data_IF_864919187426
#
_entry.id   IF_864919187426
#
_cell.length_a   1.000
_cell.length_b   1.000
_cell.length_c   1.000
_cell.angle_alpha   90.00
_cell.angle_beta   90.00
_cell.angle_gamma   90.00
#
_symmetry.space_group_name_H-M   'P 1'
#
loop_
_entity.id
_entity.type
_entity.pdbx_description
1 polymer ?
#
# COMPACT_ATOMS: atom_id res chain seq x y z
N UNK A 1 85.91 3.33 -0.72
CA UNK A 1 85.51 3.43 -1.83
C UNK A 1 84.61 2.71 -2.16
N UNK A 2 83.57 2.52 -2.18
CA UNK A 2 82.77 1.26 -2.54
C UNK A 2 81.06 0.94 -1.42
N UNK A 3 81.05 2.22 -1.53
CA UNK A 3 79.15 1.55 -1.27
C UNK A 3 78.49 0.96 -1.88
N UNK A 4 78.02 -0.58 -1.77
CA UNK A 4 77.28 -1.44 -2.49
C UNK A 4 75.87 -1.02 -2.13
N UNK A 5 75.21 -0.43 -2.84
CA UNK A 5 73.84 0.48 -2.76
C UNK A 5 72.48 -1.16 -3.07
N UNK A 6 72.54 -2.16 -2.25
CA UNK A 6 70.92 -3.17 -2.35
C UNK A 6 69.75 -2.33 -3.03
N UNK A 7 69.77 -2.66 -4.26
CA UNK A 7 68.66 -2.36 -4.85
C UNK A 7 67.48 -3.17 -4.58
N UNK A 8 67.09 -2.78 -3.10
CA UNK A 8 65.91 -4.26 -2.77
C UNK A 8 64.67 -4.15 -3.78
N UNK A 9 64.22 -4.89 -4.37
CA UNK A 9 63.19 -5.46 -5.25
C UNK A 9 61.90 -5.70 -4.90
N UNK A 10 61.30 -4.38 -3.70
CA UNK A 10 59.45 -4.96 -3.36
C UNK A 10 58.62 -4.47 -4.38
N UNK A 11 58.87 -6.44 -4.50
CA UNK A 11 58.03 -6.57 -5.58
C UNK A 11 56.17 -7.26 -4.64
N UNK A 12 55.69 -5.75 -4.60
CA UNK A 12 54.33 -5.95 -4.17
C UNK A 12 53.40 -6.46 -4.70
N UNK A 13 53.00 -8.01 -4.58
CA UNK A 13 52.28 -8.76 -5.39
C UNK A 13 50.68 -8.26 -4.50
N UNK A 14 50.14 -7.42 -4.85
CA UNK A 14 49.17 -6.98 -4.71
C UNK A 14 47.99 -8.29 -5.21
N UNK A 15 47.16 -9.81 -4.72
CA UNK A 15 46.71 -10.72 -4.78
C UNK A 15 45.15 -9.72 -4.83
N UNK A 16 45.13 -9.45 -6.01
CA UNK A 16 43.19 -9.20 -6.81
C UNK A 16 42.75 -10.51 -6.21
N UNK A 17 41.91 -10.60 -4.94
CA UNK A 17 41.39 -11.55 -5.34
C UNK A 17 39.99 -11.12 -6.14
N UNK A 18 39.50 -11.78 -7.16
CA UNK A 18 38.59 -11.57 -8.06
C UNK A 18 37.51 -12.25 -7.08
N UNK A 19 36.19 -11.20 -6.34
CA UNK A 19 35.40 -11.19 -6.27
C UNK A 19 34.08 -11.78 -7.04
N UNK A 20 33.83 -13.15 -6.87
CA UNK A 20 32.92 -13.64 -7.31
C UNK A 20 31.46 -13.51 -6.91
N UNK A 21 31.00 -12.45 -7.56
CA UNK A 21 29.78 -11.49 -7.23
C UNK A 21 28.51 -12.54 -6.86
N UNK A 22 28.43 -14.13 -7.48
CA UNK A 22 27.13 -15.20 -7.26
C UNK A 22 27.72 -15.65 -6.07
N UNK A 23 29.41 -15.73 -5.23
CA UNK A 23 29.35 -16.42 -4.01
C UNK A 23 28.44 -15.22 -3.36
N UNK A 24 28.27 -14.30 -3.47
CA UNK A 24 27.66 -13.40 -1.87
C UNK A 24 26.55 -13.05 -2.00
N UNK A 25 25.88 -14.19 -3.50
CA UNK A 25 24.40 -14.07 -3.33
C UNK A 25 23.52 -14.95 -2.49
N UNK A 26 22.75 -14.60 -1.66
CA UNK A 26 22.06 -15.57 -0.79
C UNK A 26 20.70 -14.99 -1.04
N UNK A 27 20.19 -16.20 -1.24
CA UNK A 27 18.68 -16.52 -1.76
C UNK A 27 17.64 -16.15 -0.75
N UNK A 28 16.85 -15.53 -1.04
CA UNK A 28 15.86 -15.19 0.03
C UNK A 28 14.53 -14.99 -0.58
N UNK A 29 13.18 -15.75 0.35
CA UNK A 29 11.88 -15.71 0.48
C UNK A 29 11.80 -14.12 -0.09
N UNK A 30 10.54 -13.93 -1.22
CA UNK A 30 9.82 -12.33 -1.22
C UNK A 30 8.61 -13.18 -1.52
N UNK A 31 7.59 -12.55 0.01
CA UNK A 31 6.05 -13.09 -0.25
C UNK A 31 5.57 -12.16 -0.59
N UNK A 32 4.20 -11.66 -1.21
CA UNK A 32 3.31 -10.84 -1.62
C UNK A 32 1.77 -11.25 -1.33
N UNK A 33 0.87 -10.79 -1.09
CA UNK A 33 -0.17 -10.94 0.21
C UNK A 33 -1.19 -10.21 -0.78
N UNK A 34 -2.00 -10.60 -0.83
CA UNK A 34 -3.59 -9.98 -0.69
C UNK A 34 -4.17 -10.69 0.08
N UNK A 35 -4.77 -9.65 1.15
CA UNK A 35 -5.80 -9.68 2.67
C UNK A 35 -6.55 -8.46 2.35
N UNK A 36 -7.38 -8.73 2.19
CA UNK A 36 -8.96 -8.19 1.90
C UNK A 36 -9.81 -8.61 2.62
N UNK A 37 -10.42 -7.39 2.91
CA UNK A 37 -12.23 -7.69 4.06
C UNK A 37 -13.22 -8.48 3.59
N UNK A 38 -13.54 -9.64 3.88
CA UNK A 38 -14.86 -10.36 3.59
C UNK A 38 -13.76 -11.78 2.18
N UNK A 39 -12.72 -11.81 2.31
CA UNK A 39 -11.92 -12.22 1.13
C UNK A 39 -10.92 -13.55 1.42
N UNK A 40 -11.05 -14.20 1.11
CA UNK A 40 -10.22 -15.52 1.31
C UNK A 40 -8.21 -15.46 1.13
N UNK A 41 -7.80 -15.56 2.20
CA UNK A 41 -6.19 -14.56 2.16
C UNK A 41 -5.49 -15.48 1.00
N UNK A 42 -4.73 -14.87 0.24
CA UNK A 42 -3.89 -15.89 -0.74
C UNK A 42 -1.88 -15.19 -0.98
N UNK A 43 -1.51 -15.56 -0.41
CA UNK A 43 -0.21 -15.58 -0.94
C UNK A 43 0.86 -15.48 -2.15
N UNK A 44 1.21 -15.01 -2.68
CA UNK A 44 2.39 -15.46 -3.83
C UNK A 44 4.05 -15.42 -3.05
N UNK A 45 4.41 -16.66 -3.02
CA UNK A 45 6.12 -16.85 -2.47
C UNK A 45 6.77 -16.69 -3.84
N UNK A 46 8.04 -16.32 -4.04
CA UNK A 46 8.84 -16.43 -5.31
C UNK A 46 10.40 -16.22 -4.23
N UNK A 47 11.32 -16.73 -5.07
CA UNK A 47 12.52 -16.56 -4.50
C UNK A 47 13.56 -15.47 -5.22
N UNK A 48 14.34 -14.84 -4.58
CA UNK A 48 14.87 -13.61 -5.03
C UNK A 48 15.97 -14.32 -5.86
N UNK A 49 16.82 -13.81 -7.08
CA UNK A 49 18.00 -14.34 -8.16
C UNK A 49 19.41 -13.74 -7.75
N UNK A 50 20.19 -13.93 -7.89
CA UNK A 50 21.40 -12.72 -8.40
C UNK A 50 21.52 -11.62 -9.17
N UNK A 51 22.26 -10.83 -8.88
CA UNK A 51 21.78 -9.43 -9.82
C UNK A 51 22.39 -9.62 -11.22
N UNK A 52 23.07 -10.66 -11.01
CA UNK A 52 24.18 -11.03 -12.61
C UNK A 52 23.00 -12.28 -13.82
N UNK A 53 22.28 -12.41 -12.94
CA UNK A 53 20.68 -13.50 -13.70
C UNK A 53 19.75 -12.88 -14.13
N UNK A 54 18.77 -13.10 -15.08
CA UNK A 54 17.78 -12.90 -15.47
C UNK A 54 16.41 -12.13 -14.18
N UNK A 55 15.68 -11.57 -14.67
CA UNK A 55 15.09 -11.22 -13.18
C UNK A 55 13.45 -11.71 -13.86
N UNK A 56 13.89 -13.17 -13.58
CA UNK A 56 12.97 -14.43 -13.22
C UNK A 56 13.00 -14.42 -11.64
N UNK A 57 11.88 -14.47 -11.22
CA UNK A 57 11.92 -14.90 -9.24
C UNK A 57 11.38 -16.03 -9.55
N UNK A 58 11.79 -17.20 -9.19
CA UNK A 58 11.56 -18.66 -9.46
C UNK A 58 10.17 -18.81 -8.08
N UNK A 59 9.00 -19.66 -8.44
CA UNK A 59 8.09 -19.83 -7.58
C UNK A 59 8.85 -20.49 -6.23
N UNK A 60 8.42 -20.71 -5.01
CA UNK A 60 8.56 -21.25 -4.00
C UNK A 60 7.74 -22.12 -3.66
N UNK A 61 7.99 -23.76 -4.45
CA UNK A 61 7.16 -24.53 -3.80
C UNK A 61 7.53 -24.97 -2.74
N UNK A 62 6.83 -26.25 -1.82
CA UNK A 62 6.81 -27.11 -0.87
C UNK A 62 7.08 -26.23 0.51
N UNK A 63 7.11 -25.23 0.52
CA UNK A 63 7.12 -24.14 1.68
C UNK A 63 5.51 -24.58 2.58
N UNK A 64 6.00 -24.87 3.82
CA UNK A 64 4.57 -25.00 4.83
C UNK A 64 4.12 -22.99 5.34
N UNK A 65 3.45 -22.47 5.07
CA UNK A 65 2.33 -21.68 4.95
C UNK A 65 1.75 -21.67 6.13
N UNK A 66 1.72 -20.44 6.72
CA UNK A 66 0.37 -20.83 8.18
C UNK A 66 -0.03 -19.35 8.76
N UNK A 67 -1.34 -18.95 8.34
CA UNK A 67 -1.60 -17.89 9.33
C UNK A 67 -1.80 -17.93 11.15
N UNK A 68 -1.79 -16.91 11.96
CA UNK A 68 -2.25 -17.06 13.37
C UNK A 68 -2.88 -15.53 13.30
N UNK A 69 -3.90 -15.74 14.03
CA UNK A 69 -4.69 -14.71 14.66
C UNK A 69 -4.52 -14.59 16.40
N UNK A 70 -3.59 -15.17 16.77
CA UNK A 70 -3.18 -15.40 17.85
C UNK A 70 -4.52 -16.41 18.65
N UNK A 71 -5.33 -16.81 18.44
CA UNK A 71 -6.53 -17.69 18.59
C UNK A 71 -6.44 -19.07 17.73
N UNK A 72 -5.98 -19.10 16.65
CA UNK A 72 -6.44 -20.03 15.48
C UNK A 72 -5.27 -20.25 14.79
N UNK A 73 -4.24 -21.19 14.42
CA UNK A 73 -3.65 -21.53 13.39
C UNK A 73 -4.23 -21.89 12.25
N UNK A 74 -4.05 -21.35 11.07
CA UNK A 74 -4.61 -22.08 9.95
C UNK A 74 -3.66 -21.98 8.83
N UNK A 75 -3.65 -22.92 8.09
CA UNK A 75 -2.65 -23.59 7.05
C UNK A 75 -3.07 -22.73 5.54
N UNK A 76 -2.39 -22.46 4.58
CA UNK A 76 -2.05 -22.31 3.44
C UNK A 76 -1.66 -23.33 2.37
N UNK A 77 -2.33 -24.01 1.39
CA UNK A 77 -2.15 -24.88 0.97
C UNK A 77 -2.22 -24.49 -0.65
N UNK A 78 -0.85 -24.83 -1.19
CA UNK A 78 -0.22 -25.01 -2.45
C UNK A 78 -1.39 -24.74 -3.46
N UNK A 79 -1.22 -24.10 -4.37
CA UNK A 79 -2.67 -24.05 -5.96
C UNK A 79 -1.54 -23.91 -7.13
N UNK A 80 0.23 -24.30 -6.59
CA UNK A 80 1.14 -24.28 -7.87
C UNK A 80 1.25 -22.83 -8.02
N UNK A 81 2.45 -22.78 -8.50
CA UNK A 81 3.29 -21.57 -9.29
C UNK A 81 3.64 -20.52 -7.96
N UNK A 82 4.20 -21.19 -6.86
CA UNK A 82 4.22 -20.23 -5.55
C UNK A 82 2.91 -20.10 -5.19
N UNK A 83 1.83 -20.15 -5.76
CA UNK A 83 0.60 -19.31 -4.76
C UNK A 83 0.41 -20.35 -3.58
N UNK A 84 -0.18 -19.77 -3.01
CA UNK A 84 -0.14 -20.11 -1.32
C UNK A 84 -1.78 -19.67 -0.91
N UNK A 85 -3.00 -20.25 -0.52
CA UNK A 85 -4.45 -19.64 -0.36
C UNK A 85 -4.69 -20.49 0.42
N UNK A 86 -5.98 -20.64 1.45
CA UNK A 86 -6.96 -21.43 1.93
C UNK A 86 -8.67 -20.66 1.86
N UNK A 87 -9.53 -21.60 1.77
CA UNK A 87 -10.94 -21.25 2.29
C UNK A 87 -11.41 -21.08 3.55
N UNK A 88 -10.82 -21.90 4.33
CA UNK A 88 -11.08 -22.25 5.53
C UNK A 88 -11.73 -20.86 6.72
N UNK A 89 -11.08 -19.42 6.14
CA UNK A 89 -11.08 -18.11 6.83
C UNK A 89 -11.37 -17.26 5.93
N UNK A 90 -12.66 -16.39 5.77
CA UNK A 90 -12.43 -15.10 5.39
C UNK A 90 -12.42 -13.70 5.99
N UNK A 91 -11.46 -12.76 5.91
CA UNK A 91 -10.95 -12.33 6.75
C UNK A 91 -12.10 -11.14 6.94
N UNK A 92 -11.78 -10.59 8.19
CA UNK A 92 -12.78 -9.77 9.30
C UNK A 92 -11.29 -8.33 9.39
N UNK A 93 -12.52 -7.35 9.43
CA UNK A 93 -11.84 -5.99 9.31
C UNK A 93 -11.21 -5.85 11.13
N UNK A 94 -10.35 -5.12 11.23
CA UNK A 94 -9.65 -4.95 12.57
C UNK A 94 -9.10 -6.30 13.13
N UNK A 95 -8.65 -7.01 12.27
CA UNK A 95 -7.70 -8.43 12.40
C UNK A 95 -5.85 -8.58 12.29
N UNK A 96 -5.80 -8.97 13.11
CA UNK A 96 -3.84 -9.05 13.68
C UNK A 96 -3.94 -10.56 12.89
N UNK A 97 -3.23 -10.78 11.64
CA UNK A 97 -2.58 -11.90 11.40
C UNK A 97 -0.57 -12.17 11.44
N UNK A 98 -0.76 -12.74 11.57
CA UNK A 98 0.76 -13.23 11.66
C UNK A 98 0.90 -14.32 10.83
N UNK A 99 1.98 -14.38 9.93
CA UNK A 99 2.10 -14.86 8.50
C UNK A 99 3.88 -15.63 8.83
N UNK A 100 3.66 -16.92 8.67
CA UNK A 100 4.86 -18.06 9.04
C UNK A 100 5.21 -18.83 8.09
N UNK A 101 6.03 -18.65 7.09
CA UNK A 101 6.87 -19.45 6.11
C UNK A 101 8.16 -20.22 6.53
N UNK A 102 7.88 -21.70 6.34
CA UNK A 102 8.73 -22.25 6.52
C UNK A 102 9.27 -23.36 4.91
N UNK A 103 10.79 -22.44 4.66
CA UNK A 103 10.88 -23.00 3.76
C UNK A 103 12.59 -23.51 3.88
N UNK A 104 13.03 -24.45 2.74
CA UNK A 104 14.40 -25.10 3.05
C UNK A 104 14.86 -24.99 4.28
N UNK A 105 14.25 -25.36 5.18
CA UNK A 105 14.80 -25.13 6.84
C UNK A 105 14.59 -23.68 7.48
N UNK A 106 14.62 -23.01 6.42
CA UNK A 106 14.24 -21.66 7.11
C UNK A 106 13.23 -20.80 7.28
N UNK A 107 13.12 -20.14 8.98
CA UNK A 107 11.80 -19.65 8.67
C UNK A 107 11.74 -18.04 8.88
N UNK A 108 10.75 -17.45 8.04
CA UNK A 108 10.08 -16.04 7.55
C UNK A 108 9.07 -16.06 8.34
N UNK A 109 8.90 -14.75 9.07
CA UNK A 109 7.79 -13.91 9.88
C UNK A 109 7.24 -12.79 9.27
N UNK A 110 5.68 -12.18 8.89
CA UNK A 110 5.78 -10.77 8.74
C UNK A 110 3.79 -10.99 9.22
N UNK A 111 3.73 -9.98 10.01
CA UNK A 111 2.52 -9.20 10.25
C UNK A 111 1.69 -8.31 9.41
N UNK A 112 0.27 -8.79 9.42
CA UNK A 112 -0.93 -7.98 8.50
C UNK A 112 -1.88 -7.69 9.43
N UNK A 113 -2.22 -6.29 9.16
CA UNK A 113 -3.06 -5.59 10.12
C UNK A 113 -4.01 -5.27 8.92
N UNK A 114 -5.49 -5.37 9.40
CA UNK A 114 -6.47 -6.05 8.32
C UNK A 114 -7.19 -3.97 9.39
N UNK A 115 -6.96 -3.00 8.72
CA UNK A 115 -7.76 -2.04 9.30
C UNK A 115 -8.93 -2.18 9.55
N UNK A 116 -9.59 -1.43 10.40
CA UNK A 116 -11.07 -1.49 10.52
C UNK A 116 -11.56 -0.04 9.67
N UNK A 117 -12.85 -0.45 9.23
CA UNK A 117 -13.60 0.74 8.44
C UNK A 117 -13.73 1.80 9.72
N UNK A 118 -13.24 2.73 9.36
CA UNK A 118 -12.91 3.88 10.12
C UNK A 118 -13.68 5.09 9.94
N UNK A 119 -14.58 4.99 8.51
CA UNK A 119 -15.88 5.55 8.16
C UNK A 119 -16.44 4.77 7.68
N UNK A 120 -17.90 4.96 7.60
CA UNK A 120 -19.14 4.51 6.62
C UNK A 120 -19.45 5.45 6.09
N UNK A 121 -19.49 5.48 4.87
CA UNK A 121 -20.46 6.33 3.76
C UNK A 121 -22.00 6.35 4.04
N UNK A 122 -22.65 6.98 4.72
CA UNK A 122 -23.99 7.03 5.09
C UNK A 122 -24.94 7.44 4.02
N UNK A 123 -24.84 8.53 2.89
CA UNK A 123 -25.53 9.11 1.64
C UNK A 123 -25.06 9.62 1.21
N UNK A 124 -25.53 9.89 -0.16
CA UNK A 124 -25.20 11.29 -1.10
C UNK A 124 -26.51 11.48 -1.31
N UNK A 125 -26.11 12.93 -1.16
CA UNK A 125 -27.83 14.11 -1.59
C UNK A 125 -27.51 15.04 -2.42
N UNK A 126 -28.01 15.41 -3.51
CA UNK A 126 -27.96 16.34 -4.06
C UNK A 126 -29.32 17.48 -4.38
N UNK A 127 -28.93 17.96 -4.30
CA UNK A 127 -29.90 19.95 -4.35
C UNK A 127 -28.97 20.56 -5.42
N UNK A 128 -30.40 21.41 -6.14
CA UNK A 128 -30.22 22.15 -6.57
C UNK A 128 -30.98 23.74 -6.45
N UNK A 129 -29.97 24.84 -6.21
CA UNK A 129 -29.94 25.91 -6.29
C UNK A 129 -30.30 27.10 -7.26
N UNK A 130 -30.95 27.93 -6.90
CA UNK A 130 -30.77 29.06 -7.71
C UNK A 130 -29.28 30.71 -7.13
N UNK A 131 -28.39 30.40 -8.31
CA UNK A 131 -27.51 31.80 -6.99
C UNK A 131 -28.48 33.08 -7.77
N UNK A 132 -27.88 34.55 -6.47
CA UNK A 132 -28.90 35.56 -6.83
C UNK A 132 -28.48 36.02 -8.22
N UNK A 133 -28.00 35.57 -8.85
CA UNK A 133 -28.23 35.74 -10.57
C UNK A 133 -28.44 35.28 -11.38
N UNK A 134 -29.45 34.10 -10.73
CA UNK A 134 -30.81 33.06 -11.53
C UNK A 134 -29.88 31.86 -12.07
N UNK A 135 -28.25 31.95 -11.90
CA UNK A 135 -27.98 30.12 -12.14
C UNK A 135 -28.42 29.60 -11.36
N UNK A 136 -28.55 27.95 -12.12
CA UNK A 136 -28.75 27.33 -11.35
C UNK A 136 -27.59 26.45 -11.31
N UNK A 137 -27.00 26.00 -9.56
CA UNK A 137 -25.73 25.01 -9.44
C UNK A 137 -26.01 24.36 -8.63
N UNK A 138 -25.62 22.82 -8.65
CA UNK A 138 -26.17 21.52 -7.72
C UNK A 138 -24.94 21.56 -6.88
N UNK A 139 -25.58 20.98 -5.86
CA UNK A 139 -25.10 21.01 -4.98
C UNK A 139 -24.89 19.47 -4.18
N UNK A 140 -23.74 18.71 -3.52
CA UNK A 140 -23.62 17.40 -3.71
C UNK A 140 -22.82 17.45 -2.34
N UNK A 141 -23.79 16.65 -1.46
CA UNK A 141 -23.76 16.57 -0.34
C UNK A 141 -23.45 15.41 0.43
N UNK A 142 -21.95 15.08 0.67
CA UNK A 142 -21.84 13.47 1.46
C UNK A 142 -22.08 13.31 2.79
N UNK A 143 -22.60 12.45 3.53
CA UNK A 143 -23.24 12.22 4.68
C UNK A 143 -22.16 10.44 4.98
N UNK A 144 -21.87 10.73 5.70
CA UNK A 144 -20.92 10.04 6.76
C UNK A 144 -20.43 9.94 8.00
N UNK A 145 -20.78 8.95 8.78
CA UNK A 145 -20.18 8.22 10.45
C UNK A 145 -18.76 7.72 10.38
N UNK A 146 -18.40 8.52 10.91
CA UNK A 146 -17.11 7.86 11.51
C UNK A 146 -17.02 7.61 12.95
N UNK A 147 -16.44 6.16 13.18
CA UNK A 147 -16.80 5.45 14.66
C UNK A 147 -15.37 6.01 15.74
N UNK A 148 -14.24 6.29 15.04
CA UNK A 148 -13.34 7.08 15.82
C UNK A 148 -12.03 7.88 15.01
N UNK A 149 -11.63 8.85 15.98
CA UNK A 149 -10.75 9.65 15.43
C UNK A 149 -9.72 9.61 14.70
N UNK A 150 -10.23 9.96 13.37
CA UNK A 150 -8.92 9.54 12.79
C UNK A 150 -8.52 10.67 11.62
N UNK A 151 -7.48 11.32 10.83
CA UNK A 151 -7.01 12.16 10.21
C UNK A 151 -7.96 11.53 8.74
N UNK A 152 -8.84 11.55 8.28
CA UNK A 152 -9.57 10.93 6.45
C UNK A 152 -9.12 11.93 5.46
N UNK A 153 -8.14 11.66 4.34
CA UNK A 153 -8.06 12.34 3.18
C UNK A 153 -8.95 11.64 2.39
N UNK A 154 -9.79 12.43 1.46
CA UNK A 154 -10.19 11.82 0.47
C UNK A 154 -10.77 12.84 -0.70
N UNK A 155 -10.68 11.95 -1.91
CA UNK A 155 -10.62 12.71 -3.25
C UNK A 155 -12.24 12.35 -3.93
N UNK A 156 -12.76 12.92 -4.48
CA UNK A 156 -14.22 12.83 -5.58
C UNK A 156 -13.70 12.81 -7.07
N UNK A 157 -14.45 12.56 -7.62
CA UNK A 157 -14.49 12.90 -9.43
C UNK A 157 -15.96 12.63 -9.64
N UNK A 158 -16.42 13.74 -10.35
CA UNK A 158 -17.31 14.37 -11.24
C UNK A 158 -17.26 13.52 -13.06
N UNK A 159 -17.65 12.17 -13.03
CA UNK A 159 -17.34 12.02 -14.97
C UNK A 159 -18.74 12.06 -15.74
N UNK A 160 -18.55 12.03 -16.91
CA UNK A 160 -19.99 11.59 -17.72
C UNK A 160 -18.71 11.10 -18.94
N UNK A 161 -19.23 10.24 -18.73
CA UNK A 161 -18.10 8.76 -20.08
C UNK A 161 -16.79 9.09 -19.43
N UNK A 162 -15.57 9.34 -20.43
CA UNK A 162 -14.53 9.24 -20.36
C UNK A 162 -13.92 10.66 -19.74
N UNK A 163 -14.64 11.65 -19.58
CA UNK A 163 -14.64 13.00 -19.55
C UNK A 163 -15.16 13.18 -17.79
N UNK A 164 -13.79 14.13 -17.26
CA UNK A 164 -13.58 14.98 -15.87
C UNK A 164 -14.65 16.19 -16.30
N UNK A 165 -15.49 16.21 -15.56
CA UNK A 165 -16.03 17.66 -15.12
C UNK A 165 -16.05 18.50 -13.67
N UNK A 166 -16.12 17.52 -12.72
CA UNK A 166 -15.31 18.37 -11.84
C UNK A 166 -14.71 17.66 -10.44
N UNK A 167 -14.09 17.70 -9.88
CA UNK A 167 -13.28 17.43 -8.51
C UNK A 167 -13.10 17.78 -7.34
N UNK A 168 -12.84 17.44 -6.51
CA UNK A 168 -12.47 17.60 -5.24
C UNK A 168 -12.02 16.90 -3.94
N UNK A 169 -10.99 17.93 -2.71
CA UNK A 169 -10.80 16.74 -1.89
C UNK A 169 -11.71 17.24 -0.50
N UNK A 170 -11.84 16.35 0.28
CA UNK A 170 -11.93 16.10 1.71
C UNK A 170 -10.90 16.33 2.59
N UNK A 171 -10.14 16.99 2.83
CA UNK A 171 -9.11 17.50 4.04
C UNK A 171 -9.60 17.89 5.37
N UNK A 172 -9.63 16.98 5.91
CA UNK A 172 -10.24 17.26 7.23
C UNK A 172 -10.23 16.24 8.58
N UNK A 173 -9.79 16.75 9.30
CA UNK A 173 -9.74 15.41 10.71
C UNK A 173 -11.63 15.76 11.21
N UNK A 174 -11.64 13.89 10.84
CA UNK A 174 -13.33 13.19 11.61
C UNK A 174 -12.73 13.44 12.21
N UNK A 175 -14.05 13.83 13.40
CA UNK A 175 -14.34 13.71 14.92
C UNK A 175 -15.27 12.36 14.48
N UNK A 176 -15.03 11.74 15.62
CA UNK A 176 -16.23 10.43 15.59
C UNK A 176 -18.01 11.17 15.88
N UNK A 177 -18.49 10.46 15.09
CA UNK A 177 -19.74 11.06 14.84
C UNK A 177 -20.16 11.19 13.28
N UNK A 178 -21.33 11.81 13.29
CA UNK A 178 -22.23 11.87 12.10
C UNK A 178 -21.27 13.25 11.44
N UNK A 179 -21.21 12.96 10.13
CA UNK A 179 -20.79 14.63 9.23
C UNK A 179 -20.98 14.84 7.95
N UNK A 180 -21.02 15.91 7.41
CA UNK A 180 -21.27 15.79 6.30
C UNK A 180 -20.47 17.14 5.57
N UNK A 181 -20.06 16.95 4.33
CA UNK A 181 -19.19 17.52 3.17
C UNK A 181 -19.97 17.77 1.90
N UNK A 182 -20.18 19.15 1.95
CA UNK A 182 -20.66 19.93 0.82
C UNK A 182 -19.67 20.51 0.01
N UNK A 183 -20.24 20.51 -1.79
CA UNK A 183 -19.49 20.80 -2.76
C UNK A 183 -20.68 21.39 -3.68
N UNK A 184 -19.87 22.57 -3.67
CA UNK A 184 -21.06 23.72 -4.74
C UNK A 184 -20.29 23.08 -6.16
N UNK A 185 -21.21 22.66 -7.60
CA UNK A 185 -20.97 22.48 -8.60
C UNK A 185 -21.09 23.46 -9.62
N UNK A 186 -20.40 24.03 -10.23
CA UNK A 186 -20.59 24.62 -11.61
C UNK A 186 -21.31 24.62 -12.69
N UNK A 187 -21.33 22.45 -12.26
CA UNK A 187 -22.23 22.04 -12.98
C UNK A 187 -23.80 21.11 -12.66
N UNK A 188 -24.52 21.35 -13.11
CA UNK A 188 -25.65 20.71 -12.76
C UNK A 188 -25.50 19.53 -13.32
N UNK A 189 -25.56 18.71 -12.43
CA UNK A 189 -25.57 16.88 -12.05
C UNK A 189 -26.91 16.31 -13.20
N UNK A 190 -26.41 15.63 -14.10
CA UNK A 190 -27.97 15.17 -15.07
C UNK A 190 -27.71 13.87 -14.57
N UNK A 191 -28.68 12.74 -15.08
CA UNK A 191 -29.59 11.48 -15.07
C UNK A 191 -27.78 10.87 -15.81
N UNK A 192 -27.46 10.02 -15.40
CA UNK A 192 -26.22 9.10 -16.32
C UNK A 192 -24.53 9.76 -16.21
N UNK A 193 -24.49 10.89 -15.29
CA UNK A 193 -23.39 11.09 -14.03
C UNK A 193 -22.62 10.33 -13.54
N UNK A 194 -21.55 10.10 -13.49
CA UNK A 194 -21.09 9.25 -12.43
C UNK A 194 -20.04 10.06 -10.92
N UNK A 195 -20.50 9.82 -9.57
CA UNK A 195 -19.50 10.80 -8.65
C UNK A 195 -18.70 9.10 -8.21
N UNK A 196 -17.75 9.45 -8.40
CA UNK A 196 -16.35 8.27 -7.96
C UNK A 196 -15.90 9.22 -6.32
N UNK A 197 -15.99 8.82 -5.45
CA UNK A 197 -15.50 8.90 -3.77
C UNK A 197 -14.83 7.66 -3.59
N UNK A 198 -13.69 8.55 -3.27
CA UNK A 198 -12.37 7.54 -2.42
C UNK A 198 -11.95 8.17 -1.41
N UNK A 199 -12.08 7.60 0.09
CA UNK A 199 -11.72 7.74 1.25
C UNK A 199 -10.45 7.05 1.82
N UNK A 200 -9.63 8.17 2.00
CA UNK A 200 -8.39 7.47 2.45
C UNK A 200 -7.76 7.36 3.61
N UNK A 201 -7.79 6.31 4.55
CA UNK A 201 -7.02 6.93 6.38
C UNK A 201 -5.56 7.22 5.39
N UNK A 202 -5.29 8.17 6.37
CA UNK A 202 -3.58 8.84 6.27
C UNK A 202 -3.00 8.17 7.53
N UNK A 203 -2.19 7.34 7.81
CA UNK A 203 -1.43 7.29 8.93
C UNK A 203 -0.73 8.66 9.61
N UNK A 204 -0.91 8.55 11.19
CA UNK A 204 -0.30 10.14 11.39
C UNK A 204 1.28 10.35 10.91
N UNK A 205 1.69 9.12 11.33
CA UNK A 205 3.38 9.01 10.88
C UNK A 205 3.47 9.05 9.64
N UNK A 206 3.16 8.69 8.30
CA UNK A 206 2.89 8.49 7.29
C UNK A 206 2.17 10.12 6.83
N UNK A 207 1.52 11.28 7.32
CA UNK A 207 0.62 12.31 7.14
C UNK A 207 2.01 13.12 7.63
N UNK A 208 2.56 13.09 9.06
CA UNK A 208 3.79 13.93 9.79
C UNK A 208 4.96 14.01 8.70
N UNK A 209 5.50 12.36 8.07
CA UNK A 209 6.04 12.96 7.21
C UNK A 209 6.06 12.88 5.77
N UNK A 210 4.81 13.53 5.06
CA UNK A 210 3.99 13.89 3.86
C UNK A 210 4.26 15.63 3.75
N UNK A 211 4.30 16.33 5.88
CA UNK A 211 4.46 17.39 5.96
C UNK A 211 5.24 17.95 5.52
N UNK A 212 6.19 16.99 6.27
CA UNK A 212 8.03 17.41 6.05
C UNK A 212 8.73 17.58 5.06
N UNK A 213 7.99 16.40 3.90
CA UNK A 213 8.58 16.90 2.67
C UNK A 213 7.91 18.22 2.08
N UNK A 214 6.84 18.55 1.92
CA UNK A 214 6.02 19.63 1.58
C UNK A 214 6.65 21.12 2.42
N UNK A 215 6.84 20.80 3.05
CA UNK A 215 7.93 22.05 4.01
C UNK A 215 9.02 22.16 3.35
N UNK A 216 9.71 21.50 2.49
CA UNK A 216 10.85 21.53 1.76
C UNK A 216 10.95 22.45 0.77
N UNK A 217 11.80 23.74 0.20
CA UNK A 217 11.02 24.38 -0.43
C UNK A 217 10.90 23.20 -2.19
N UNK A 218 9.66 23.85 -2.35
CA UNK A 218 9.41 23.97 -4.09
C UNK A 218 8.97 22.48 -4.63
N UNK A 219 8.32 21.57 -3.80
CA UNK A 219 7.76 20.57 -4.36
C UNK A 219 5.97 21.23 -3.94
N UNK A 220 5.13 21.03 -5.06
CA UNK A 220 3.99 20.66 -5.14
C UNK A 220 3.24 20.11 -3.80
N UNK A 221 2.55 20.88 -2.68
CA UNK A 221 1.60 20.13 -1.39
C UNK A 221 0.18 19.51 -2.11
N UNK A 222 0.39 18.47 -2.17
CA UNK A 222 -1.38 17.94 -3.09
C UNK A 222 -1.88 18.43 -1.76
N UNK A 223 -3.06 19.11 -2.36
CA UNK A 223 -4.66 19.84 -1.75
C UNK A 223 -5.41 19.80 -2.49
#
# INVERSE_FOLDING_TARGET
>A
MGLVLGFGLLVLGGCVEPITLDEAFERRVVAEGVFLEGQHPALLLSSTVSRTQPDSFPPVEDALVHLDDGATTLPLFSVGGGFYATEEVRLEEGQDWQIRIEWEGETYEAEVHLPQRLAILDSLSHSVRVDSLGFKRSRLTLHYTVQQAHRVTGFWSLRRDEFLLAEGSLDAPLTPGTGSQTWELNTLLLRGMEVHFVLLRVDEGFWNYLQALGNQDGLPVIG
#
